data_IF_541344074140
#
_entry.id   IF_541344074140
#
_cell.length_a   1.000
_cell.length_b   1.000
_cell.length_c   1.000
_cell.angle_alpha   90.00
_cell.angle_beta   90.00
_cell.angle_gamma   90.00
#
_symmetry.space_group_name_H-M   'P 1'
#
loop_
_entity.id
_entity.type
_entity.pdbx_description
1 polymer ?
2 non-polymer ?
3 water ?
#
# COMPACT_ATOMS: atom_id res chain seq x y z
N UNK A 17 -29.53 14.27 5.03
CA UNK A 17 -28.65 13.85 6.09
C UNK A 17 -28.27 12.41 5.91
N UNK A 18 -29.27 11.59 5.70
CA UNK A 18 -29.02 10.16 5.53
C UNK A 18 -28.45 9.91 4.15
N UNK A 19 -28.82 10.79 3.23
CA UNK A 19 -28.25 10.78 1.91
C UNK A 19 -26.75 11.09 2.01
N UNK A 20 -26.43 12.13 2.77
CA UNK A 20 -25.04 12.46 3.04
C UNK A 20 -24.37 11.25 3.69
N UNK A 21 -24.98 10.71 4.74
CA UNK A 21 -24.39 9.56 5.45
C UNK A 21 -24.18 8.37 4.51
N UNK A 22 -25.13 8.15 3.60
CA UNK A 22 -25.02 7.09 2.61
C UNK A 22 -23.86 7.29 1.65
N UNK A 23 -23.69 8.51 1.14
CA UNK A 23 -22.52 8.81 0.32
C UNK A 23 -21.23 8.51 1.07
N UNK A 24 -21.15 8.98 2.31
CA UNK A 24 -19.91 8.88 3.08
C UNK A 24 -19.58 7.42 3.40
N UNK A 25 -20.59 6.64 3.66
CA UNK A 25 -20.39 5.25 3.98
C UNK A 25 -19.99 4.43 2.79
N UNK A 26 -20.55 4.71 1.65
CA UNK A 26 -20.08 4.08 0.41
C UNK A 26 -18.60 4.39 0.19
N UNK A 27 -18.23 5.64 0.45
CA UNK A 27 -16.85 6.06 0.28
C UNK A 27 -15.91 5.33 1.25
N UNK A 28 -16.25 5.27 2.54
CA UNK A 28 -15.37 4.51 3.44
C UNK A 28 -15.30 3.02 3.05
N UNK A 29 -16.44 2.45 2.65
CA UNK A 29 -16.47 1.02 2.27
C UNK A 29 -15.53 0.72 1.10
N UNK A 30 -15.67 1.55 0.07
CA UNK A 30 -14.84 1.43 -1.12
C UNK A 30 -13.36 1.66 -0.80
N UNK A 31 -13.08 2.73 -0.04
CA UNK A 31 -11.70 3.02 0.35
C UNK A 31 -11.07 1.88 1.15
N UNK A 32 -11.84 1.26 2.04
CA UNK A 32 -11.33 0.12 2.79
C UNK A 32 -10.83 -0.97 1.85
N UNK A 33 -11.71 -1.36 0.92
CA UNK A 33 -11.30 -2.35 -0.09
C UNK A 33 -10.03 -1.92 -0.85
N UNK A 34 -10.02 -0.68 -1.32
CA UNK A 34 -8.91 -0.20 -2.11
C UNK A 34 -7.58 -0.20 -1.34
N UNK A 35 -7.61 0.24 -0.08
CA UNK A 35 -6.42 0.26 0.77
C UNK A 35 -5.86 -1.16 0.92
N UNK A 36 -6.73 -2.13 1.19
CA UNK A 36 -6.25 -3.51 1.26
C UNK A 36 -5.59 -3.97 -0.05
N UNK A 37 -6.23 -3.69 -1.18
CA UNK A 37 -5.61 -4.00 -2.48
C UNK A 37 -4.23 -3.33 -2.69
N UNK A 38 -4.12 -2.06 -2.35
CA UNK A 38 -2.85 -1.35 -2.50
C UNK A 38 -1.78 -1.97 -1.58
N UNK A 39 -2.15 -2.30 -0.34
CA UNK A 39 -1.22 -2.98 0.56
C UNK A 39 -0.69 -4.27 -0.05
N UNK A 40 -1.63 -5.06 -0.56
CA UNK A 40 -1.29 -6.30 -1.24
C UNK A 40 -0.30 -6.11 -2.41
N UNK A 41 -0.58 -5.11 -3.24
CA UNK A 41 0.29 -4.82 -4.37
C UNK A 41 1.71 -4.40 -3.92
N UNK A 42 1.83 -3.48 -2.95
CA UNK A 42 3.17 -3.10 -2.46
C UNK A 42 3.95 -4.31 -1.96
N UNK A 43 3.27 -5.16 -1.19
CA UNK A 43 3.86 -6.41 -0.71
C UNK A 43 4.49 -7.19 -1.85
N UNK A 44 3.67 -7.41 -2.88
CA UNK A 44 4.09 -8.16 -4.06
C UNK A 44 5.28 -7.54 -4.80
N UNK A 45 5.26 -6.21 -4.97
CA UNK A 45 6.34 -5.47 -5.63
C UNK A 45 7.65 -5.67 -4.88
N UNK A 46 7.60 -5.57 -3.56
CA UNK A 46 8.80 -5.84 -2.77
C UNK A 46 9.30 -7.30 -2.90
N UNK A 47 8.39 -8.28 -2.85
CA UNK A 47 8.81 -9.67 -3.08
C UNK A 47 9.47 -9.85 -4.46
N UNK A 48 8.89 -9.22 -5.46
CA UNK A 48 9.41 -9.27 -6.79
C UNK A 48 10.79 -8.65 -6.85
N UNK A 49 10.97 -7.51 -6.22
CA UNK A 49 12.30 -6.88 -6.18
C UNK A 49 13.37 -7.78 -5.52
N UNK A 50 13.03 -8.39 -4.39
CA UNK A 50 13.92 -9.37 -3.78
C UNK A 50 14.28 -10.53 -4.72
N UNK A 51 13.28 -11.07 -5.43
CA UNK A 51 13.55 -12.12 -6.44
C UNK A 51 14.54 -11.66 -7.53
N UNK A 52 14.30 -10.45 -8.06
CA UNK A 52 15.21 -9.85 -9.03
C UNK A 52 16.64 -9.74 -8.49
N UNK A 53 16.76 -9.30 -7.24
CA UNK A 53 18.08 -9.21 -6.62
C UNK A 53 18.78 -10.57 -6.45
N UNK A 54 18.03 -11.63 -6.12
CA UNK A 54 18.61 -12.96 -6.15
C UNK A 54 19.12 -13.37 -7.55
N UNK A 55 18.32 -13.11 -8.57
CA UNK A 55 18.78 -13.40 -9.94
C UNK A 55 20.04 -12.59 -10.34
N UNK A 56 20.07 -11.31 -10.00
CA UNK A 56 21.27 -10.51 -10.24
C UNK A 56 22.48 -11.12 -9.53
N UNK A 57 22.31 -11.53 -8.27
CA UNK A 57 23.40 -12.25 -7.59
C UNK A 57 23.86 -13.49 -8.35
N UNK A 58 22.89 -14.25 -8.86
CA UNK A 58 23.20 -15.44 -9.64
C UNK A 58 24.05 -15.13 -10.88
N UNK A 59 23.82 -13.97 -11.49
CA UNK A 59 24.67 -13.48 -12.57
C UNK A 59 25.97 -12.76 -12.18
N UNK A 60 26.27 -12.70 -10.89
CA UNK A 60 27.51 -12.09 -10.43
C UNK A 60 27.46 -10.58 -10.34
N UNK A 61 26.25 -10.05 -10.23
CA UNK A 61 26.00 -8.61 -10.13
C UNK A 61 25.28 -8.24 -8.83
N UNK A 62 25.59 -7.06 -8.31
CA UNK A 62 24.92 -6.56 -7.12
C UNK A 62 23.74 -5.70 -7.49
N UNK A 63 22.89 -5.42 -6.52
CA UNK A 63 21.72 -4.59 -6.75
C UNK A 63 22.09 -3.18 -7.20
N UNK A 64 23.29 -2.72 -6.85
CA UNK A 64 23.69 -1.38 -7.24
C UNK A 64 23.88 -1.28 -8.76
N UNK A 65 23.82 -2.42 -9.45
CA UNK A 65 24.03 -2.43 -10.89
C UNK A 65 22.78 -2.08 -11.69
N UNK A 66 21.62 -2.02 -11.03
CA UNK A 66 20.36 -1.79 -11.72
C UNK A 66 19.58 -0.77 -10.91
N UNK A 67 19.09 0.25 -11.60
CA UNK A 67 18.43 1.38 -10.96
C UNK A 67 17.32 0.96 -10.02
N UNK A 68 17.48 1.35 -8.76
CA UNK A 68 16.45 1.19 -7.75
C UNK A 68 16.40 -0.16 -7.04
N UNK A 69 17.16 -1.13 -7.53
CA UNK A 69 17.01 -2.49 -7.03
C UNK A 69 17.53 -2.68 -5.59
N UNK A 70 18.34 -1.75 -5.09
CA UNK A 70 18.80 -1.85 -3.70
C UNK A 70 17.74 -1.32 -2.74
N UNK A 71 16.77 -0.58 -3.27
CA UNK A 71 15.83 0.15 -2.43
C UNK A 71 14.58 -0.66 -2.10
N UNK A 72 14.35 -0.89 -0.81
CA UNK A 72 13.11 -1.53 -0.35
C UNK A 72 12.25 -0.58 0.49
N UNK A 73 12.61 0.70 0.47
CA UNK A 73 11.91 1.72 1.24
C UNK A 73 10.97 2.51 0.35
N UNK A 74 9.89 1.88 -0.10
CA UNK A 74 8.87 2.58 -0.86
C UNK A 74 8.09 3.49 0.07
N UNK A 75 7.33 4.41 -0.50
CA UNK A 75 6.43 5.23 0.29
C UNK A 75 5.44 4.28 0.95
N UNK A 76 5.33 4.36 2.27
CA UNK A 76 4.45 3.46 3.02
C UNK A 76 3.81 4.21 4.17
N UNK A 77 2.73 4.91 3.90
CA UNK A 77 2.11 5.73 4.89
C UNK A 77 0.94 5.04 5.51
N UNK A 78 1.06 3.74 5.68
CA UNK A 78 -0.02 2.93 6.19
C UNK A 78 -0.45 3.35 7.57
N UNK A 79 0.49 3.82 8.36
CA UNK A 79 0.18 4.18 9.72
C UNK A 79 -0.70 5.40 9.74
N UNK A 80 -0.34 6.43 9.02
CA UNK A 80 -1.17 7.62 9.02
C UNK A 80 -2.47 7.39 8.24
N UNK A 81 -2.40 6.61 7.17
CA UNK A 81 -3.60 6.30 6.38
C UNK A 81 -4.60 5.49 7.20
N UNK A 82 -4.13 4.49 7.91
CA UNK A 82 -5.02 3.69 8.73
C UNK A 82 -5.64 4.46 9.88
N UNK A 83 -4.89 5.34 10.50
CA UNK A 83 -5.45 6.20 11.52
C UNK A 83 -6.51 7.14 10.95
N UNK A 84 -6.22 7.82 9.87
CA UNK A 84 -7.21 8.68 9.21
C UNK A 84 -8.46 7.90 8.80
N UNK A 85 -8.27 6.68 8.31
CA UNK A 85 -9.38 5.86 7.86
C UNK A 85 -10.31 5.51 9.03
N UNK A 86 -9.70 5.13 10.14
CA UNK A 86 -10.45 4.81 11.35
C UNK A 86 -11.21 6.03 11.87
N UNK A 87 -10.53 7.18 11.88
CA UNK A 87 -11.17 8.42 12.30
C UNK A 87 -12.33 8.75 11.38
N UNK A 88 -12.13 8.54 10.08
CA UNK A 88 -13.16 8.82 9.10
C UNK A 88 -14.38 7.95 9.34
N UNK A 89 -14.17 6.66 9.55
CA UNK A 89 -15.29 5.77 9.84
C UNK A 89 -16.01 6.17 11.11
N UNK A 90 -15.26 6.46 12.16
CA UNK A 90 -15.90 6.83 13.42
C UNK A 90 -16.69 8.13 13.27
N UNK A 91 -16.11 9.06 12.52
CA UNK A 91 -16.73 10.35 12.27
C UNK A 91 -18.01 10.18 11.44
N UNK A 92 -17.92 9.39 10.37
CA UNK A 92 -19.00 9.26 9.40
C UNK A 92 -20.15 8.37 9.88
N UNK A 93 -19.81 7.26 10.49
CA UNK A 93 -20.76 6.22 10.80
C UNK A 93 -21.32 6.23 12.21
N UNK A 94 -21.01 7.26 12.97
CA UNK A 94 -21.61 7.47 14.29
C UNK A 94 -23.07 7.90 14.14
X LIG B 1 6.78 -5.60 -9.74
#
# INVERSE_FOLDING_TARGET
MAHHHHHHVDDDDKSENLYFQGTANLTTSLLGDLLDDVTSIRHAVLQNRAAIDFLLLAHGHGCEDVAGMCSFNLSDQSESIQKKFQLMKEHVNK
CL CL
#
